data_IF_071261455301
#
_entry.id   IF_071261455301
#
_cell.length_a   1.000
_cell.length_b   1.000
_cell.length_c   1.000
_cell.angle_alpha   90.00
_cell.angle_beta   90.00
_cell.angle_gamma   90.00
#
_symmetry.space_group_name_H-M   'P 1'
#
loop_
_entity.id
_entity.type
_entity.pdbx_description
1 polymer ?
#
# COMPACT_ATOMS: atom_id res chain seq x y z
N UNK A 1 6.69 52.78 13.65
CA UNK A 1 5.66 51.88 14.56
C UNK A 1 5.83 50.13 13.58
N UNK A 2 6.12 49.81 14.88
CA UNK A 2 5.96 48.25 14.76
C UNK A 2 4.56 47.50 14.45
N UNK A 3 4.46 47.03 13.83
CA UNK A 3 3.24 45.99 13.32
C UNK A 3 3.43 44.69 14.36
N UNK A 4 2.42 44.79 15.16
CA UNK A 4 1.72 43.74 16.20
C UNK A 4 1.53 42.53 14.88
N UNK A 5 2.71 41.97 14.48
CA UNK A 5 2.29 40.30 14.38
C UNK A 5 0.79 39.74 15.31
N UNK A 6 0.02 39.48 14.25
CA UNK A 6 -1.03 38.58 15.10
C UNK A 6 -0.54 37.87 16.25
N UNK A 7 -0.61 38.01 17.33
CA UNK A 7 0.06 37.63 18.48
C UNK A 7 -0.85 36.16 18.64
N UNK A 8 0.49 35.17 18.46
CA UNK A 8 0.51 33.72 17.88
C UNK A 8 -0.66 33.24 19.32
N UNK A 9 -0.17 33.59 20.52
CA UNK A 9 -0.50 33.50 21.55
C UNK A 9 -2.14 34.15 21.88
N UNK A 10 -2.28 35.12 21.53
CA UNK A 10 -3.73 35.65 21.89
C UNK A 10 -5.00 34.95 20.95
N UNK A 11 -4.27 34.86 19.61
CA UNK A 11 -5.10 33.86 18.46
C UNK A 11 -5.38 32.52 19.32
N UNK A 12 -4.50 31.89 19.46
CA UNK A 12 -4.17 30.63 20.19
C UNK A 12 -5.32 30.44 21.25
N UNK A 13 -5.48 31.09 22.39
CA UNK A 13 -6.55 31.62 23.32
C UNK A 13 -7.77 32.00 22.91
N UNK A 14 -7.88 32.59 21.62
CA UNK A 14 -9.09 32.62 21.16
C UNK A 14 -10.10 31.84 20.73
N UNK A 15 -9.37 30.95 19.93
CA UNK A 15 -9.76 29.09 19.66
C UNK A 15 -9.78 28.37 20.43
N UNK A 16 -8.87 28.01 21.11
CA UNK A 16 -9.26 27.49 22.73
C UNK A 16 -10.74 27.48 23.57
N UNK A 17 -11.27 29.10 23.81
CA UNK A 17 -12.14 29.25 24.28
C UNK A 17 -13.61 29.44 23.10
N UNK A 18 -13.07 29.37 21.85
CA UNK A 18 -13.98 29.22 21.56
C UNK A 18 -14.53 27.57 20.72
N UNK A 19 -13.68 26.51 21.07
CA UNK A 19 -13.53 25.43 20.43
C UNK A 19 -15.06 24.40 20.34
N UNK A 20 -16.31 24.77 21.27
CA UNK A 20 -17.32 24.38 20.97
C UNK A 20 -18.11 24.81 19.54
N UNK A 21 -17.75 26.00 19.74
CA UNK A 21 -18.12 26.75 18.02
C UNK A 21 -17.22 26.44 16.77
N UNK A 22 -15.89 26.38 17.04
CA UNK A 22 -14.80 25.65 16.14
C UNK A 22 -15.38 24.48 15.69
N UNK A 23 -15.65 23.30 16.26
CA UNK A 23 -16.23 22.16 16.35
C UNK A 23 -17.33 21.87 15.26
N UNK A 24 -18.78 22.97 15.94
CA UNK A 24 -19.64 22.98 15.14
C UNK A 24 -19.93 23.63 13.24
N UNK A 25 -18.55 24.77 13.80
CA UNK A 25 -18.30 25.47 12.28
C UNK A 25 -17.95 24.17 11.11
N UNK A 26 -16.86 23.52 11.73
CA UNK A 26 -16.18 22.42 10.75
C UNK A 26 -16.78 21.57 10.16
N UNK A 27 -18.36 20.57 11.44
CA UNK A 27 -18.36 20.06 11.01
C UNK A 27 -19.55 20.71 10.14
N UNK A 28 -19.93 21.88 9.96
CA UNK A 28 -20.86 22.00 8.60
C UNK A 28 -20.57 22.80 7.61
N UNK A 29 -18.85 22.86 7.62
CA UNK A 29 -17.96 23.20 6.71
C UNK A 29 -17.63 21.97 5.72
N UNK A 30 -18.29 20.59 6.31
CA UNK A 30 -17.62 19.12 5.95
C UNK A 30 -18.86 18.80 4.75
N UNK A 31 -19.53 19.53 4.25
CA UNK A 31 -21.36 19.38 3.63
C UNK A 31 -20.98 17.53 2.98
N UNK A 32 -19.76 17.20 2.44
CA UNK A 32 -19.70 16.64 1.13
C UNK A 32 -19.24 14.83 1.76
N UNK A 33 -18.82 15.18 3.35
CA UNK A 33 -18.35 13.98 3.82
C UNK A 33 -19.02 13.75 5.38
N UNK A 34 -20.19 14.36 5.25
CA UNK A 34 -20.68 14.61 7.13
C UNK A 34 -21.09 13.03 7.50
N UNK A 35 -21.78 12.04 6.33
CA UNK A 35 -22.25 10.67 6.48
C UNK A 35 -20.99 10.17 7.36
N UNK A 36 -19.72 9.76 6.65
CA UNK A 36 -18.08 9.21 6.85
C UNK A 36 -17.59 9.93 8.32
N UNK A 37 -18.19 11.40 8.47
CA UNK A 37 -17.60 11.93 9.74
C UNK A 37 -18.72 11.25 11.23
N UNK A 38 -19.85 11.08 11.10
CA UNK A 38 -20.67 10.26 11.65
C UNK A 38 -20.35 9.29 12.01
N UNK A 39 -19.98 7.96 11.21
CA UNK A 39 -19.44 6.78 11.41
C UNK A 39 -18.16 6.72 12.04
N UNK A 40 -17.14 7.61 11.57
CA UNK A 40 -15.84 7.53 12.20
C UNK A 40 -16.08 7.82 13.68
N UNK A 41 -16.82 8.60 14.29
CA UNK A 41 -17.27 9.24 15.78
C UNK A 41 -17.83 8.23 16.58
N UNK A 42 -18.84 7.33 15.94
CA UNK A 42 -19.52 6.51 16.13
C UNK A 42 -18.40 5.56 16.79
N UNK A 43 -17.55 4.90 15.51
CA UNK A 43 -16.79 3.90 15.63
C UNK A 43 -15.63 4.01 16.82
N UNK A 44 -15.54 5.80 16.97
CA UNK A 44 -14.62 6.10 18.43
C UNK A 44 -12.83 5.60 17.71
N UNK A 45 -12.15 5.28 16.29
CA UNK A 45 -11.57 5.02 16.16
C UNK A 45 -10.48 6.16 16.25
N UNK A 46 -10.66 7.05 15.25
CA UNK A 46 -10.09 9.12 15.28
C UNK A 46 -10.87 9.99 16.02
N UNK A 47 -10.35 9.99 16.41
CA UNK A 47 -10.85 11.66 17.43
C UNK A 47 -10.19 12.99 16.06
N UNK A 48 -11.44 12.70 15.07
CA UNK A 48 -11.29 13.94 13.72
C UNK A 48 -11.41 14.92 14.49
N UNK A 49 -12.01 15.44 15.62
CA UNK A 49 -12.58 16.67 15.93
C UNK A 49 -10.90 17.70 17.05
N UNK A 50 -10.95 16.60 17.47
CA UNK A 50 -9.49 17.03 18.57
C UNK A 50 -8.41 16.66 17.16
N UNK A 51 -8.25 16.41 16.29
CA UNK A 51 -7.57 16.37 15.14
C UNK A 51 -7.03 17.12 14.26
N UNK A 52 -8.79 17.81 14.02
CA UNK A 52 -8.60 19.26 13.45
C UNK A 52 -8.26 20.61 14.53
N UNK A 53 -8.41 20.33 15.59
CA UNK A 53 -8.31 21.21 16.41
C UNK A 53 -6.48 21.76 16.62
N UNK A 54 -5.69 20.62 16.71
CA UNK A 54 -4.11 20.03 16.74
C UNK A 54 -3.97 21.13 15.18
N UNK A 55 -4.50 20.50 13.89
CA UNK A 55 -3.74 21.10 12.90
C UNK A 55 -3.84 22.41 13.22
N UNK A 56 -4.96 22.98 13.17
CA UNK A 56 -5.64 24.58 13.45
C UNK A 56 -4.36 24.76 14.39
N UNK A 57 -3.94 24.64 15.69
CA UNK A 57 -3.19 25.46 16.42
C UNK A 57 -1.79 25.08 15.90
N UNK A 58 -1.17 23.72 15.43
CA UNK A 58 -0.32 24.02 14.90
C UNK A 58 0.08 25.17 13.37
N UNK A 59 -0.94 25.16 12.66
CA UNK A 59 -1.10 26.53 11.81
C UNK A 59 -1.11 28.04 12.31
N UNK A 60 -1.46 27.72 13.10
CA UNK A 60 -1.50 29.44 13.48
C UNK A 60 -0.30 29.50 14.61
N UNK A 61 0.25 28.74 15.63
CA UNK A 61 1.76 28.93 16.20
C UNK A 61 2.74 28.75 15.29
N UNK A 62 2.54 28.49 14.19
CA UNK A 62 3.63 28.34 13.21
C UNK A 62 4.57 27.45 13.70
N UNK A 63 4.22 26.21 13.87
CA UNK A 63 4.74 24.71 14.56
C UNK A 63 4.94 24.15 13.16
N UNK A 64 6.00 24.12 12.40
CA UNK A 64 5.86 23.32 11.13
C UNK A 64 6.33 21.71 11.21
N UNK A 65 7.40 21.75 12.57
CA UNK A 65 7.86 20.26 12.72
C UNK A 65 7.00 19.51 13.24
N UNK A 66 6.30 20.07 14.31
CA UNK A 66 4.86 19.70 14.73
C UNK A 66 3.57 18.99 13.95
N UNK A 67 3.79 20.02 13.12
CA UNK A 67 2.88 19.89 12.09
C UNK A 67 3.11 18.56 11.32
N UNK A 68 4.00 18.34 10.90
CA UNK A 68 4.74 17.44 9.83
C UNK A 68 4.99 16.23 10.50
N UNK A 69 5.53 15.87 11.62
CA UNK A 69 5.24 15.18 12.42
C UNK A 69 3.58 14.03 12.57
N UNK A 70 2.96 15.24 13.12
CA UNK A 70 1.67 14.68 13.06
C UNK A 70 0.76 14.25 12.00
N UNK A 71 1.32 15.21 10.62
CA UNK A 71 0.84 14.39 9.22
C UNK A 71 0.98 13.23 9.02
N UNK A 72 2.10 13.08 9.38
CA UNK A 72 3.12 11.31 9.16
C UNK A 72 2.52 10.27 10.18
N UNK A 73 1.89 10.66 11.37
CA UNK A 73 1.30 9.54 12.07
C UNK A 73 -0.38 9.62 11.88
N UNK A 74 -0.92 10.55 11.16
CA UNK A 74 -2.40 10.68 10.91
C UNK A 74 -2.31 9.62 9.04
N UNK A 75 -1.53 10.07 8.59
CA UNK A 75 -1.03 9.28 7.11
C UNK A 75 -1.43 7.89 7.35
N UNK A 76 -0.45 7.03 8.05
CA UNK A 76 0.04 5.85 8.40
C UNK A 76 -1.86 5.74 9.18
N UNK A 77 -2.42 6.04 10.27
CA UNK A 77 -3.43 5.88 11.04
C UNK A 77 -4.67 5.56 10.41
N UNK A 78 -5.16 6.59 9.00
CA UNK A 78 -5.53 6.40 8.38
C UNK A 78 -5.61 5.90 7.20
N UNK A 79 -4.24 5.39 6.81
CA UNK A 79 -3.94 4.23 5.86
C UNK A 79 -4.40 2.70 6.39
N UNK A 80 -3.85 2.46 7.32
CA UNK A 80 -4.27 1.15 8.50
C UNK A 80 -5.72 1.27 8.82
N UNK A 81 -7.08 2.15 8.98
CA UNK A 81 -8.19 2.18 8.98
C UNK A 81 -9.44 1.91 7.36
N UNK A 82 -8.21 2.20 6.37
CA UNK A 82 -9.36 2.19 5.12
C UNK A 82 -9.70 3.23 4.67
N UNK A 83 -9.35 4.43 5.23
CA UNK A 83 -10.04 5.73 4.92
C UNK A 83 -9.73 6.42 3.95
N UNK A 84 -10.25 7.11 3.04
CA UNK A 84 -10.19 7.46 1.50
C UNK A 84 -9.35 8.63 1.78
N UNK A 85 -8.10 9.34 0.72
CA UNK A 85 -7.42 10.11 0.44
C UNK A 85 -8.63 11.59 0.08
N UNK A 86 -9.58 10.93 -0.68
CA UNK A 86 -10.96 12.14 -1.13
C UNK A 86 -12.10 12.74 0.10
N UNK A 87 -11.81 11.84 1.18
CA UNK A 87 -12.21 12.40 2.28
C UNK A 87 -11.40 13.14 3.39
N UNK A 88 -10.22 12.77 3.09
CA UNK A 88 -9.31 13.53 3.99
C UNK A 88 -8.87 14.98 3.54
N UNK A 89 -8.80 14.87 1.73
CA UNK A 89 -8.45 16.60 1.12
C UNK A 89 -9.81 16.98 1.86
N UNK A 90 -11.19 17.00 1.92
CA UNK A 90 -12.51 17.51 1.85
C UNK A 90 -12.35 18.08 3.38
N UNK A 91 -11.68 16.78 4.34
CA UNK A 91 -11.90 17.55 5.97
C UNK A 91 -10.74 18.31 5.96
N UNK A 92 -9.21 18.49 5.43
CA UNK A 92 -8.77 19.61 5.61
C UNK A 92 -9.10 20.78 4.79
N UNK A 93 -9.68 20.55 3.90
CA UNK A 93 -10.57 21.97 3.50
C UNK A 93 -11.60 22.60 4.26
N UNK A 94 -12.27 21.50 4.57
CA UNK A 94 -13.17 22.41 5.94
C UNK A 94 -12.83 23.07 6.83
N UNK A 95 -10.84 22.39 7.72
CA UNK A 95 -10.27 22.73 8.28
C UNK A 95 -10.66 24.56 8.11
N UNK A 96 -9.33 24.35 7.14
CA UNK A 96 -8.82 25.86 6.02
C UNK A 96 -9.98 26.46 6.58
N UNK A 97 -11.10 26.37 5.89
CA UNK A 97 -12.64 27.14 5.64
C UNK A 97 -12.81 27.97 7.13
N UNK A 98 -12.95 26.75 8.40
CA UNK A 98 -13.06 27.32 9.29
C UNK A 98 -12.27 28.06 10.16
N UNK A 99 -10.80 27.68 9.88
CA UNK A 99 -9.99 28.39 10.64
C UNK A 99 -10.06 30.10 9.84
N UNK A 100 -9.71 30.05 8.52
CA UNK A 100 -10.26 31.30 8.38
C UNK A 100 -11.26 32.26 8.62
N UNK A 101 -12.74 31.31 9.08
CA UNK A 101 -13.87 31.91 9.32
C UNK A 101 -13.43 32.48 11.08
N UNK A 102 -12.62 31.73 11.64
CA UNK A 102 -12.45 32.41 12.99
C UNK A 102 -11.23 33.13 13.08
N UNK A 103 -10.30 33.30 12.43
CA UNK A 103 -9.45 34.38 11.76
C UNK A 103 -10.49 35.85 11.47
N UNK A 104 -11.04 35.44 10.92
CA UNK A 104 -12.23 36.74 10.30
C UNK A 104 -12.46 37.01 11.74
N UNK A 105 -13.45 36.19 12.46
CA UNK A 105 -13.85 36.47 13.97
C UNK A 105 -13.00 37.60 14.65
N UNK A 106 -12.07 36.73 14.91
CA UNK A 106 -11.22 37.68 15.60
C UNK A 106 -10.38 39.38 15.58
N UNK A 107 -9.98 39.23 14.60
CA UNK A 107 -10.07 40.24 13.51
C UNK A 107 -11.12 41.65 13.55
N UNK A 108 -11.90 41.22 13.31
CA UNK A 108 -13.76 42.00 13.58
C UNK A 108 -13.74 42.54 15.59
N UNK A 109 -13.24 41.40 16.10
CA UNK A 109 -13.43 41.92 17.85
C UNK A 109 -11.98 42.54 18.38
N UNK A 110 -11.16 42.59 17.67
CA UNK A 110 -10.00 43.14 18.15
C UNK A 110 -10.17 45.03 18.01
N UNK A 111 -11.03 45.00 16.95
CA UNK A 111 -11.67 46.65 16.61
C UNK A 111 -10.39 47.49 16.17
N UNK A 112 -9.32 46.88 15.68
CA UNK A 112 -7.88 48.09 15.54
C UNK A 112 -7.61 47.86 13.91
N UNK A 113 -8.02 49.22 13.39
CA UNK A 113 -8.15 50.02 12.07
C UNK A 113 -7.37 48.88 11.53
N UNK A 114 -7.43 48.75 10.03
CA UNK A 114 -6.66 48.82 8.66
C UNK A 114 -5.34 48.16 8.91
N UNK A 115 -5.52 47.11 8.83
CA UNK A 115 -4.78 45.53 8.57
C UNK A 115 -3.69 45.78 7.21
N UNK A 116 -2.72 46.32 7.12
CA UNK A 116 -1.85 46.88 5.66
C UNK A 116 -2.13 45.02 4.71
N UNK A 117 -2.18 45.42 3.62
CA UNK A 117 -2.71 44.61 2.68
C UNK A 117 -1.69 43.57 2.89
N UNK A 118 -0.50 43.88 2.65
CA UNK A 118 1.20 43.03 2.98
C UNK A 118 0.33 42.08 4.34
N UNK A 119 0.35 42.35 5.44
CA UNK A 119 0.45 41.49 6.04
C UNK A 119 -0.98 40.46 6.03
N UNK A 120 -1.86 40.95 5.28
CA UNK A 120 -3.00 39.86 5.22
C UNK A 120 -2.02 38.84 4.01
N UNK A 121 -1.64 38.83 3.25
CA UNK A 121 -1.18 38.21 1.91
C UNK A 121 -0.27 37.71 2.83
N UNK A 122 0.62 37.90 3.65
CA UNK A 122 1.75 36.88 4.85
C UNK A 122 1.24 36.36 5.20
N UNK A 123 -0.05 36.65 6.03
CA UNK A 123 -0.86 35.64 6.73
C UNK A 123 -1.42 34.38 5.67
N UNK A 124 -2.14 34.89 4.36
CA UNK A 124 -2.54 33.99 3.68
C UNK A 124 -1.45 32.84 3.49
N UNK A 125 -0.61 33.21 2.82
CA UNK A 125 0.78 32.48 2.15
C UNK A 125 1.04 31.57 3.05
N UNK A 126 1.42 32.04 4.85
CA UNK A 126 2.05 31.21 5.98
C UNK A 126 0.94 30.04 6.15
N UNK A 127 -0.49 30.43 6.25
CA UNK A 127 -1.42 29.39 6.27
C UNK A 127 -1.69 28.46 5.15
N UNK A 128 -1.66 28.82 4.04
CA UNK A 128 -1.77 27.71 3.46
C UNK A 128 -0.87 27.22 2.73
N UNK A 129 0.73 27.77 2.84
CA UNK A 129 2.32 26.77 2.77
C UNK A 129 2.02 26.04 4.21
N UNK A 130 1.37 26.04 5.31
CA UNK A 130 1.11 25.10 6.40
C UNK A 130 -0.11 23.76 5.81
N UNK A 131 -0.24 23.83 5.66
CA UNK A 131 -2.25 23.37 4.93
C UNK A 131 -1.67 22.28 3.74
N UNK A 132 -0.37 23.12 3.09
CA UNK A 132 0.02 22.05 1.82
C UNK A 132 1.23 21.31 2.33
N UNK A 133 2.12 21.80 3.58
CA UNK A 133 3.16 21.19 4.05
C UNK A 133 2.30 19.53 4.80
N UNK A 134 1.31 20.33 5.28
CA UNK A 134 -0.02 18.81 6.11
C UNK A 134 -0.17 18.01 4.85
N UNK A 135 -0.74 18.48 3.91
CA UNK A 135 -1.44 17.26 3.13
C UNK A 135 -0.05 16.87 2.61
N UNK A 136 0.38 17.54 2.00
CA UNK A 136 1.76 16.33 1.43
C UNK A 136 2.27 15.18 2.51
N UNK A 137 2.60 15.87 3.29
CA UNK A 137 3.48 14.71 4.19
C UNK A 137 2.86 13.58 4.85
N UNK A 138 1.06 13.89 4.92
CA UNK A 138 0.09 12.82 5.19
C UNK A 138 0.03 11.86 3.90
N UNK A 139 -0.16 12.53 2.70
CA UNK A 139 0.02 11.82 1.39
C UNK A 139 0.95 11.11 1.23
N UNK A 140 2.03 11.61 1.46
CA UNK A 140 3.27 10.66 1.35
C UNK A 140 3.17 9.34 2.35
N UNK A 141 3.02 9.36 3.60
CA UNK A 141 2.88 8.73 4.69
C UNK A 141 1.63 7.37 4.57
N UNK A 142 0.52 7.68 4.22
CA UNK A 142 -0.16 6.96 3.48
C UNK A 142 -0.21 6.40 2.58
N UNK A 143 0.48 6.97 1.29
CA UNK A 143 0.32 5.87 0.32
C UNK A 143 1.88 4.83 0.22
N UNK A 144 3.07 5.19 1.16
CA UNK A 144 4.38 4.90 1.62
C UNK A 144 4.04 3.49 2.41
N UNK A 145 2.81 3.89 3.43
CA UNK A 145 2.14 2.54 4.23
C UNK A 145 1.10 1.84 2.91
N UNK A 146 0.46 2.28 2.27
CA UNK A 146 -0.52 1.35 1.59
C UNK A 146 0.52 1.02 0.34
N UNK A 147 1.64 1.23 -0.42
CA UNK A 147 2.48 0.86 -1.07
C UNK A 147 3.48 -0.68 -0.38
N UNK A 148 3.42 -0.47 1.33
CA UNK A 148 4.39 -1.84 1.80
C UNK A 148 3.81 -2.71 2.36
N UNK A 149 1.80 -2.19 2.84
CA UNK A 149 1.43 -3.49 2.69
C UNK A 149 1.25 -3.90 1.08
N UNK A 150 0.65 -3.68 0.41
CA UNK A 150 0.50 -4.15 -0.92
C UNK A 150 1.95 -5.37 -1.56
N UNK A 151 3.05 -4.86 -1.29
CA UNK A 151 3.97 -5.36 -1.63
C UNK A 151 4.42 -6.70 -0.73
N UNK A 152 3.16 -6.74 0.67
CA UNK A 152 3.92 -7.42 1.93
C UNK A 152 3.15 -8.71 1.29
N UNK A 153 1.47 -8.20 0.66
CA UNK A 153 0.71 -9.02 0.43
C UNK A 153 1.04 -10.04 -0.33
N UNK A 154 1.34 -9.14 -1.71
CA UNK A 154 2.37 -9.88 -2.58
C UNK A 154 3.26 -10.92 -2.23
N UNK A 155 4.07 -10.50 -1.44
CA UNK A 155 5.19 -11.25 -0.99
C UNK A 155 4.45 -12.49 -0.30
N UNK A 156 3.64 -12.69 0.63
CA UNK A 156 2.93 -13.39 0.91
C UNK A 156 2.08 -14.29 -0.19
N UNK A 157 1.44 -14.12 -1.35
CA UNK A 157 0.95 -14.71 -2.07
C UNK A 157 1.86 -15.45 -2.90
N UNK A 158 3.10 -15.03 -2.86
CA UNK A 158 4.34 -15.94 -3.58
C UNK A 158 4.77 -16.96 -2.96
N UNK A 159 5.13 -16.36 -1.81
CA UNK A 159 5.63 -17.36 -1.09
C UNK A 159 4.68 -19.06 -0.62
N UNK A 160 3.19 -18.76 -0.66
CA UNK A 160 2.49 -19.70 -1.26
C UNK A 160 1.86 -20.47 -2.44
N UNK A 161 3.05 -19.33 -3.40
CA UNK A 161 2.43 -19.86 -5.37
C UNK A 161 3.61 -20.83 -5.60
N UNK A 162 4.65 -21.11 -4.53
CA UNK A 162 5.60 -22.48 -5.43
C UNK A 162 5.69 -22.94 -3.82
N UNK A 163 4.81 -24.13 -3.47
CA UNK A 163 5.15 -25.37 -1.92
C UNK A 163 5.81 -26.02 -2.92
N UNK A 164 7.19 -26.01 -2.67
CA UNK A 164 7.83 -27.35 -2.59
C UNK A 164 7.24 -28.47 -1.55
N UNK A 165 6.80 -29.48 -1.38
CA UNK A 165 5.74 -30.34 -0.80
C UNK A 165 6.66 -31.46 -0.95
N UNK A 166 7.80 -32.12 0.16
CA UNK A 166 8.11 -33.23 0.36
C UNK A 166 7.57 -34.80 0.60
N UNK A 167 7.62 -35.41 -0.76
CA UNK A 167 6.74 -36.91 -0.33
C UNK A 167 7.15 -37.52 0.21
N UNK A 168 8.75 -37.92 0.42
CA UNK A 168 9.56 -38.71 0.62
C UNK A 168 10.72 -38.42 1.19
N UNK A 169 11.91 -38.77 1.62
CA UNK A 169 13.17 -38.42 1.50
C UNK A 169 14.15 -37.70 0.21
N UNK A 170 13.84 -38.27 -0.60
CA UNK A 170 14.46 -37.80 -2.41
C UNK A 170 13.09 -37.51 -3.39
N UNK A 171 12.25 -37.26 -2.89
CA UNK A 171 11.14 -37.11 -4.05
C UNK A 171 10.34 -36.05 -3.44
N UNK A 172 9.73 -34.75 -4.21
CA UNK A 172 8.91 -33.78 -3.84
C UNK A 172 7.96 -33.87 -4.92
N UNK A 173 6.77 -32.62 -4.67
CA UNK A 173 5.94 -32.22 -5.58
C UNK A 173 6.25 -31.01 -5.26
N UNK A 174 6.10 -30.21 -6.89
CA UNK A 174 5.78 -28.57 -6.96
C UNK A 174 4.15 -28.25 -7.89
N UNK A 175 3.47 -28.47 -6.93
CA UNK A 175 2.25 -28.19 -7.98
C UNK A 175 2.41 -26.46 -8.17
N UNK A 176 2.33 -26.25 -9.39
CA UNK A 176 1.52 -24.83 -9.95
C UNK A 176 0.57 -24.84 -10.75
N UNK A 177 -0.30 -23.48 -9.76
CA UNK A 177 -1.26 -23.54 -10.19
C UNK A 177 -1.82 -21.73 -10.32
N UNK A 178 -2.40 -21.63 -11.73
CA UNK A 178 -3.34 -20.40 -12.19
C UNK A 178 -2.10 -19.58 -13.18
N UNK A 179 -2.02 -18.26 -13.25
CA UNK A 179 -1.22 -18.19 -14.33
C UNK A 179 0.27 -17.94 -14.11
N UNK A 180 1.32 -18.19 -14.73
CA UNK A 180 2.50 -17.96 -14.77
C UNK A 180 3.24 -17.01 -15.44
N UNK A 181 3.66 -15.92 -15.10
CA UNK A 181 3.71 -14.57 -15.18
C UNK A 181 5.47 -14.62 -15.16
N UNK A 182 6.29 -13.66 -15.64
CA UNK A 182 7.62 -13.55 -16.15
C UNK A 182 8.59 -13.44 -14.05
N UNK A 183 7.69 -12.58 -13.34
CA UNK A 183 7.79 -12.03 -11.74
C UNK A 183 7.74 -13.67 -11.23
N UNK A 184 6.53 -14.33 -11.35
CA UNK A 184 6.71 -15.92 -10.73
C UNK A 184 7.14 -17.15 -10.86
N UNK A 185 8.09 -16.93 -12.54
CA UNK A 185 8.86 -17.83 -12.96
C UNK A 185 10.34 -17.23 -12.40
N UNK A 186 10.40 -16.03 -12.40
CA UNK A 186 11.61 -15.96 -11.25
C UNK A 186 12.17 -16.12 -9.63
N UNK A 187 10.97 -15.62 -9.15
CA UNK A 187 11.01 -16.76 -7.73
C UNK A 187 11.04 -18.14 -7.67
N UNK A 188 10.60 -18.71 -8.76
CA UNK A 188 10.06 -20.15 -8.83
C UNK A 188 11.50 -20.30 -9.10
N UNK A 189 12.59 -19.92 -10.08
CA UNK A 189 14.00 -20.25 -10.19
C UNK A 189 14.76 -20.24 -9.26
N UNK A 190 14.69 -19.49 -7.91
CA UNK A 190 15.27 -19.02 -7.25
C UNK A 190 14.94 -20.03 -5.98
N UNK A 191 13.52 -20.05 -5.53
CA UNK A 191 12.92 -20.80 -4.56
C UNK A 191 13.43 -22.30 -4.86
N UNK A 192 13.25 -23.27 -6.32
CA UNK A 192 13.29 -24.44 -6.56
C UNK A 192 14.72 -24.87 -6.70
N UNK A 193 15.72 -24.31 -7.23
CA UNK A 193 17.39 -24.58 -6.84
C UNK A 193 17.44 -24.63 -5.48
N UNK A 194 17.06 -23.58 -4.48
CA UNK A 194 17.69 -23.55 -2.97
C UNK A 194 16.85 -24.50 -2.78
N UNK A 195 15.64 -25.09 -2.92
CA UNK A 195 15.39 -26.13 -2.09
C UNK A 195 15.34 -27.62 -2.34
N UNK A 196 16.04 -27.79 -3.88
CA UNK A 196 16.35 -28.78 -4.35
C UNK A 196 17.39 -29.65 -3.45
N UNK A 197 18.66 -28.48 -3.43
CA UNK A 197 20.03 -28.25 -2.66
C UNK A 197 19.76 -28.77 -1.00
N UNK A 198 18.87 -27.73 -0.18
CA UNK A 198 18.59 -28.00 0.65
C UNK A 198 17.86 -29.19 1.58
N UNK A 199 17.13 -29.88 0.68
CA UNK A 199 16.10 -31.21 0.79
C UNK A 199 16.93 -32.45 0.55
N UNK A 200 17.66 -31.99 -0.77
CA UNK A 200 18.51 -33.51 -1.53
C UNK A 200 17.86 -33.92 -1.69
N UNK A 201 16.76 -32.98 -2.72
CA UNK A 201 15.72 -33.64 -3.80
C UNK A 201 16.57 -34.35 -4.83
N UNK A 202 15.97 -35.41 -4.95
CA UNK A 202 16.59 -36.29 -6.45
C UNK A 202 15.80 -36.49 -7.45
N UNK A 203 14.14 -36.17 -7.15
CA UNK A 203 13.31 -36.41 -7.87
C UNK A 203 12.17 -34.92 -7.64
N UNK A 204 11.95 -34.05 -8.81
CA UNK A 204 10.78 -33.01 -8.76
C UNK A 204 9.80 -33.40 -9.11
N UNK A 205 8.91 -33.39 -9.07
CA UNK A 205 7.68 -33.47 -9.79
C UNK A 205 6.47 -32.18 -9.53
N UNK A 206 6.57 -32.03 -10.79
CA UNK A 206 6.03 -30.40 -11.38
C UNK A 206 5.05 -30.79 -12.13
N UNK A 207 3.64 -30.23 -11.19
CA UNK A 207 1.95 -30.87 -12.04
C UNK A 207 1.58 -28.98 -12.13
N UNK A 208 1.16 -29.08 -13.76
CA UNK A 208 1.08 -28.62 -14.36
C UNK A 208 -0.76 -28.39 -14.42
N UNK A 209 -1.38 -28.87 -14.06
CA UNK A 209 -2.87 -29.57 -13.77
C UNK A 209 -3.32 -28.56 -13.27
N UNK A 210 -2.59 -27.48 -12.92
CA UNK A 210 -3.41 -26.18 -12.21
C UNK A 210 -3.02 -24.77 -13.44
N UNK A 211 -2.64 -24.90 -14.30
CA UNK A 211 -1.82 -23.96 -14.86
C UNK A 211 -2.34 -24.34 -16.72
N UNK A 212 -3.44 -23.04 -17.04
CA UNK A 212 -4.00 -23.21 -18.41
C UNK A 212 -2.73 -22.83 -19.45
N UNK A 213 -2.01 -21.32 -19.53
CA UNK A 213 -0.93 -21.15 -20.42
C UNK A 213 0.16 -20.73 -19.68
N UNK A 214 0.74 -20.64 -20.31
CA UNK A 214 2.14 -19.50 -20.43
C UNK A 214 2.46 -18.75 -21.51
N UNK A 215 3.49 -17.62 -21.63
CA UNK A 215 3.69 -16.61 -22.46
C UNK A 215 4.65 -16.86 -22.56
N UNK A 216 5.28 -16.60 -24.13
CA UNK A 216 6.31 -17.25 -24.58
C UNK A 216 7.69 -17.31 -24.35
N UNK A 217 7.74 -15.78 -23.27
CA UNK A 217 8.94 -15.98 -22.63
C UNK A 217 9.11 -16.13 -21.32
N UNK A 218 8.05 -17.22 -20.93
CA UNK A 218 7.66 -17.70 -19.60
C UNK A 218 8.06 -18.87 -19.82
N UNK A 219 7.83 -19.36 -21.48
CA UNK A 219 8.46 -20.76 -21.48
C UNK A 219 9.74 -21.05 -21.88
N UNK A 220 10.59 -20.13 -22.36
CA UNK A 220 11.54 -20.17 -22.07
C UNK A 220 12.46 -19.54 -20.69
N UNK A 221 12.18 -19.16 -20.01
CA UNK A 221 12.39 -18.79 -18.80
C UNK A 221 12.26 -20.38 -17.90
N UNK A 222 11.39 -21.06 -18.05
CA UNK A 222 10.98 -22.50 -17.52
C UNK A 222 11.74 -23.46 -17.55
N UNK A 223 12.01 -23.19 -19.40
CA UNK A 223 12.78 -23.97 -19.82
C UNK A 223 14.62 -24.12 -19.20
N UNK A 224 14.90 -22.87 -19.05
CA UNK A 224 15.88 -22.59 -18.32
C UNK A 224 16.25 -23.52 -16.51
N UNK A 225 15.20 -23.07 -15.83
CA UNK A 225 14.50 -23.79 -15.00
C UNK A 225 14.62 -25.15 -14.87
N UNK A 226 14.22 -26.27 -15.82
CA UNK A 226 14.35 -27.27 -15.64
C UNK A 226 15.44 -28.00 -15.84
N UNK A 227 16.50 -27.51 -17.18
CA UNK A 227 17.82 -27.27 -17.30
C UNK A 227 18.87 -27.23 -15.97
N UNK A 228 18.23 -25.94 -15.12
CA UNK A 228 19.36 -25.92 -13.59
C UNK A 228 18.81 -27.18 -13.05
N UNK A 229 17.29 -27.23 -12.97
CA UNK A 229 17.00 -28.70 -12.02
C UNK A 229 17.90 -30.43 -12.42
N UNK A 230 18.26 -29.98 -13.76
CA UNK A 230 19.24 -31.36 -14.11
C UNK A 230 20.21 -31.17 -13.93
N UNK A 231 20.97 -29.69 -13.98
CA UNK A 231 22.28 -29.46 -13.56
C UNK A 231 22.78 -30.28 -12.50
N UNK A 232 21.58 -30.21 -11.73
CA UNK A 232 22.32 -30.08 -9.83
C UNK A 232 21.91 -31.86 -9.77
N UNK A 233 21.81 -32.67 -11.04
CA UNK A 233 21.81 -34.23 -10.82
C UNK A 233 20.39 -34.20 -10.23
N UNK A 234 18.87 -33.27 -10.11
CA UNK A 234 17.42 -33.58 -10.05
C UNK A 234 16.92 -34.19 -11.19
N UNK A 235 16.33 -35.11 -10.96
CA UNK A 235 15.00 -35.70 -12.27
C UNK A 235 13.91 -34.74 -12.05
N UNK A 236 13.86 -33.75 -12.84
CA UNK A 236 12.43 -33.31 -13.52
C UNK A 236 11.14 -34.03 -13.84
N UNK A 237 10.32 -34.25 -13.59
CA UNK A 237 8.90 -34.98 -14.29
C UNK A 237 7.85 -33.93 -13.97
N UNK A 238 7.35 -33.68 -15.22
CA UNK A 238 6.25 -32.98 -15.47
C UNK A 238 4.78 -33.83 -15.95
N UNK A 239 3.88 -33.47 -14.72
CA UNK A 239 2.64 -33.91 -15.10
C UNK A 239 1.51 -33.01 -14.91
N UNK A 240 0.27 -33.62 -15.72
CA UNK A 240 -1.01 -32.60 -15.30
C UNK A 240 -1.01 -31.76 -16.99
N UNK A 241 0.12 -31.85 -17.88
CA UNK A 241 -0.11 -31.01 -18.70
C UNK A 241 -1.41 -30.61 -19.78
N UNK A 242 -2.17 -29.90 -19.87
CA UNK A 242 -2.95 -29.50 -20.65
C UNK A 242 -3.17 -29.02 -21.89
N UNK A 243 -3.83 -29.30 -23.12
CA UNK A 243 -3.93 -29.45 -24.45
C UNK A 243 -3.43 -27.86 -24.88
N UNK A 244 -4.03 -26.86 -24.45
CA UNK A 244 -3.82 -25.46 -24.07
C UNK A 244 -2.08 -25.67 -24.47
N UNK A 245 -1.45 -26.02 -22.91
CA UNK A 245 -0.53 -25.75 -22.50
C UNK A 245 0.83 -26.55 -23.61
N UNK A 246 0.07 -27.61 -24.11
CA UNK A 246 0.92 -28.55 -24.93
C UNK A 246 1.20 -27.95 -26.66
N UNK A 247 0.08 -27.02 -26.52
CA UNK A 247 0.09 -26.34 -27.93
C UNK A 247 0.94 -25.48 -27.63
N UNK A 248 0.88 -24.32 -27.11
CA UNK A 248 1.93 -23.52 -26.71
C UNK A 248 3.45 -23.68 -26.83
N UNK A 249 3.83 -24.51 -26.17
CA UNK A 249 4.99 -25.38 -25.74
C UNK A 249 5.52 -26.16 -27.27
N UNK A 250 5.07 -26.45 -28.02
CA UNK A 250 5.14 -27.23 -29.42
C UNK A 250 5.29 -25.48 -30.43
N UNK A 251 4.37 -24.80 -30.42
CA UNK A 251 4.05 -23.34 -31.13
C UNK A 251 5.33 -22.81 -30.94
N UNK A 252 5.91 -22.54 -29.57
CA UNK A 252 7.17 -22.24 -29.04
C UNK A 252 8.49 -22.10 -29.40
N UNK A 253 8.51 -23.73 -30.14
CA UNK A 253 9.90 -24.32 -30.46
C UNK A 253 10.71 -24.61 -29.08
N UNK A 254 9.94 -24.73 -27.98
CA UNK A 254 10.74 -24.80 -26.77
C UNK A 254 10.75 -26.69 -26.57
N UNK A 255 12.19 -27.09 -26.64
CA UNK A 255 12.11 -28.35 -26.49
C UNK A 255 12.37 -29.51 -24.98
N UNK A 256 10.96 -29.45 -24.41
CA UNK A 256 11.52 -29.87 -23.33
C UNK A 256 11.72 -31.57 -22.91
N UNK A 257 11.92 -32.60 -23.97
CA UNK A 257 11.87 -34.21 -24.02
C UNK A 257 13.40 -34.68 -23.93
N UNK A 258 14.08 -33.33 -23.94
CA UNK A 258 16.17 -33.88 -23.24
C UNK A 258 15.88 -33.77 -22.15
N UNK A 259 15.01 -32.65 -21.67
CA UNK A 259 15.36 -31.88 -20.29
C UNK A 259 14.62 -32.84 -18.77
N UNK A 260 13.31 -33.19 -19.16
CA UNK A 260 12.39 -33.88 -18.28
C UNK A 260 11.60 -34.75 -18.54
N UNK A 261 11.26 -35.76 -17.69
CA UNK A 261 10.00 -37.18 -17.94
C UNK A 261 8.85 -36.46 -17.93
N UNK A 262 8.19 -36.75 -19.22
CA UNK A 262 6.35 -36.05 -18.96
C UNK A 262 5.74 -37.35 -18.86
N UNK A 263 4.58 -37.15 -18.07
CA UNK A 263 3.67 -38.11 -17.26
C UNK A 263 2.21 -37.62 -17.22
N UNK A 264 1.52 -38.61 -17.49
CA UNK A 264 0.17 -38.02 -17.38
C UNK A 264 -0.64 -37.18 -16.42
N UNK A 265 -1.11 -37.75 -14.96
CA UNK A 265 -1.19 -37.29 -13.99
C UNK A 265 -0.51 -37.82 -13.08
N UNK A 266 -0.83 -36.29 -11.67
CA UNK A 266 0.33 -36.45 -10.82
C UNK A 266 0.04 -37.79 -9.99
N UNK A 267 -1.31 -38.19 -9.70
CA UNK A 267 -1.55 -40.00 -9.18
C UNK A 267 -1.19 -40.94 -10.06
N UNK A 268 -0.67 -40.85 -11.24
CA UNK A 268 -0.29 -42.19 -11.94
C UNK A 268 1.12 -41.73 -11.48
N UNK A 269 1.90 -40.61 -11.60
CA UNK A 269 3.14 -40.73 -11.27
C UNK A 269 3.44 -40.87 -10.12
N UNK A 270 3.12 -40.64 -8.94
CA UNK A 270 2.72 -40.77 -7.42
C UNK A 270 3.37 -42.96 -7.18
N UNK A 271 2.47 -43.10 -8.12
CA UNK A 271 2.25 -44.73 -7.83
C UNK A 271 3.16 -45.52 -8.23
N UNK A 272 4.10 -44.79 -9.38
CA UNK A 272 4.98 -45.35 -10.03
C UNK A 272 6.55 -44.85 -9.15
N UNK A 273 6.52 -44.15 -7.69
CA UNK A 273 7.86 -43.62 -6.77
C UNK A 273 7.05 -43.64 -5.61
N UNK A 274 6.32 -43.88 -5.14
CA UNK A 274 6.00 -44.93 -3.77
C UNK A 274 6.08 -46.60 -3.51
#
# INVERSE_FOLDING_TARGET
>A
MSYKSLDKEIVTDFLKANREDFQQKLLSEAVNVRGKISDILEKGNIDLLKNAELVAHYIVEDKEEELIAFAKIEGIAWAQHDLTLAFKLEWVHAIRRTLWYFLYQFDEQDGEDESPRKSFFDLEKRINDNVDQFLNNFFISYSDYKDEQLWSHRKLVENLSVPIIPVNSTIAVLPLIGMIDSYRVHALEEKVLMEISSMKIQTLIIDLSGTAEMEMDVLFQFERILSGINMMGCKAVLTGLRVELVRNIVDSGVEFDSLVEIKGTLQQTLKGYL
#
